data_IF_636058734473
#
_entry.id   IF_636058734473
#
_cell.length_a   1.000
_cell.length_b   1.000
_cell.length_c   1.000
_cell.angle_alpha   90.00
_cell.angle_beta   90.00
_cell.angle_gamma   90.00
#
_symmetry.space_group_name_H-M   'P 1'
#
loop_
_entity.id
_entity.type
_entity.pdbx_description
1 polymer ?
#
# COMPACT_ATOMS: atom_id res chain seq x y z
N UNK A 1 6.52 -10.45 -0.38
CA UNK A 1 5.87 -10.33 -1.54
C UNK A 1 6.74 -11.15 -3.11
N UNK A 2 7.58 -10.94 -3.53
CA UNK A 2 8.40 -11.11 -4.49
C UNK A 2 8.18 -12.73 -5.04
N UNK A 3 8.55 -13.46 -4.60
CA UNK A 3 8.39 -14.99 -4.44
C UNK A 3 6.49 -15.23 -4.72
N UNK A 4 5.88 -14.81 -4.13
CA UNK A 4 4.74 -15.04 -3.68
C UNK A 4 4.19 -14.92 -5.44
N UNK A 5 4.53 -13.33 -5.88
CA UNK A 5 3.82 -13.23 -7.05
C UNK A 5 4.70 -13.93 -8.09
N UNK A 6 6.21 -14.25 -7.93
CA UNK A 6 6.35 -15.36 -9.10
C UNK A 6 5.87 -16.42 -9.05
N UNK A 7 5.33 -17.15 -8.40
CA UNK A 7 4.64 -18.73 -7.69
C UNK A 7 3.55 -18.66 -8.26
N UNK A 8 2.76 -17.28 -8.46
CA UNK A 8 1.69 -17.98 -9.07
C UNK A 8 1.89 -17.28 -10.43
N UNK A 9 2.59 -16.88 -11.07
CA UNK A 9 3.06 -16.75 -12.35
C UNK A 9 3.33 -15.57 -13.21
N UNK A 10 3.61 -14.52 -12.50
CA UNK A 10 3.50 -12.85 -12.33
C UNK A 10 5.12 -12.92 -12.71
N UNK A 11 5.19 -11.43 -14.13
CA UNK A 11 6.61 -11.46 -13.99
C UNK A 11 6.89 -10.26 -13.01
N UNK A 12 8.36 -10.22 -12.34
CA UNK A 12 8.71 -9.63 -11.32
C UNK A 12 9.84 -8.59 -11.72
N UNK A 13 9.76 -7.39 -11.91
CA UNK A 13 11.16 -7.03 -11.94
C UNK A 13 11.06 -5.73 -10.19
N UNK A 14 12.11 -6.38 -9.51
CA UNK A 14 12.81 -5.47 -8.43
C UNK A 14 13.48 -4.40 -8.73
N UNK A 15 13.22 -3.37 -8.54
CA UNK A 15 14.02 -1.97 -8.25
C UNK A 15 13.93 -1.62 -6.95
N UNK A 16 15.12 -0.98 -6.37
CA UNK A 16 15.85 -0.27 -5.19
C UNK A 16 15.02 1.30 -5.17
N UNK A 17 14.25 1.52 -4.16
CA UNK A 17 13.95 3.00 -3.93
C UNK A 17 15.13 4.02 -4.20
N UNK A 18 16.13 3.82 -4.29
CA UNK A 18 16.81 4.75 -4.58
C UNK A 18 17.40 4.55 -6.35
N UNK A 19 16.87 4.21 -7.27
CA UNK A 19 16.84 3.86 -8.17
C UNK A 19 15.79 4.10 -9.07
N UNK A 20 14.78 4.16 -8.75
CA UNK A 20 13.41 3.83 -9.23
C UNK A 20 13.19 5.47 -9.89
N UNK A 21 12.75 4.98 -11.41
CA UNK A 21 12.25 6.58 -12.12
C UNK A 21 10.37 6.47 -12.41
N UNK A 22 9.65 7.06 -12.71
CA UNK A 22 9.01 7.30 -13.55
C UNK A 22 8.42 6.38 -14.94
N UNK A 23 9.69 6.12 -14.82
CA UNK A 23 9.54 5.05 -16.50
C UNK A 23 9.43 3.97 -16.18
N UNK A 24 10.38 3.48 -15.22
CA UNK A 24 10.01 2.02 -14.95
C UNK A 24 8.49 1.61 -14.69
N UNK A 25 7.70 2.37 -14.85
CA UNK A 25 6.35 1.90 -14.52
C UNK A 25 5.71 1.77 -15.78
N UNK A 26 6.47 1.70 -17.20
CA UNK A 26 6.37 2.10 -18.26
C UNK A 26 5.77 0.38 -18.92
N UNK A 27 4.70 -0.22 -19.42
CA UNK A 27 4.93 -1.44 -19.55
C UNK A 27 4.55 -2.62 -18.76
N UNK A 28 4.40 -2.18 -17.44
CA UNK A 28 3.91 -2.78 -16.07
C UNK A 28 2.29 -2.76 -15.85
N UNK A 29 2.20 -4.04 -15.48
CA UNK A 29 0.70 -3.99 -15.27
C UNK A 29 -0.05 -3.26 -13.50
N UNK A 30 1.13 -3.52 -12.74
CA UNK A 30 0.94 -2.93 -11.38
C UNK A 30 2.08 -2.57 -10.94
N UNK A 31 2.33 -1.56 -10.49
CA UNK A 31 3.72 -1.16 -9.29
C UNK A 31 3.34 -1.21 -7.88
N UNK A 32 4.11 -2.09 -7.34
CA UNK A 32 3.57 -2.81 -5.90
C UNK A 32 4.97 -1.54 -5.09
N UNK A 33 4.48 -1.30 -4.11
CA UNK A 33 5.53 -0.48 -3.13
C UNK A 33 5.34 -0.92 -2.04
N UNK A 34 6.98 -1.49 -1.73
CA UNK A 34 7.06 -2.85 -0.94
C UNK A 34 6.95 -1.58 1.12
N UNK A 35 6.68 -2.10 1.85
CA UNK A 35 6.95 -1.93 3.04
C UNK A 35 7.94 -1.60 4.27
N UNK A 36 9.30 -1.74 3.20
CA UNK A 36 10.30 -1.73 3.63
C UNK A 36 11.24 -1.22 2.79
N UNK A 37 10.37 -0.18 1.72
CA UNK A 37 11.10 0.76 0.49
C UNK A 37 11.04 2.51 1.35
N UNK A 38 12.30 2.85 1.52
CA UNK A 38 12.42 4.82 2.26
C UNK A 38 11.46 5.45 1.55
N UNK A 39 10.15 5.94 2.16
CA UNK A 39 9.39 6.98 1.73
C UNK A 39 9.79 8.21 1.62
N UNK A 40 11.05 8.68 1.90
CA UNK A 40 11.27 9.64 2.25
C UNK A 40 12.33 10.06 0.69
N UNK A 41 12.71 8.42 0.49
CA UNK A 41 13.18 8.45 -0.81
C UNK A 41 12.11 8.05 -2.14
N UNK A 42 11.04 7.64 -2.04
CA UNK A 42 10.07 6.85 -3.07
C UNK A 42 9.11 8.76 -3.40
N UNK A 43 9.19 8.88 -1.99
CA UNK A 43 8.52 10.12 -2.25
C UNK A 43 7.05 10.53 -3.39
N UNK A 44 6.68 11.11 -3.78
CA UNK A 44 6.41 11.20 -4.88
C UNK A 44 6.38 10.65 -6.52
N UNK A 45 7.45 10.17 -6.19
CA UNK A 45 7.71 9.31 -7.95
C UNK A 45 7.05 9.08 -8.65
N UNK A 46 6.58 7.85 -7.61
CA UNK A 46 5.35 6.67 -8.47
C UNK A 46 3.87 7.65 -8.34
N UNK A 47 3.65 8.76 -7.88
CA UNK A 47 2.18 9.15 -7.99
C UNK A 47 1.54 9.58 -9.04
N UNK A 48 1.97 9.88 -9.91
CA UNK A 48 1.52 10.09 -11.19
C UNK A 48 1.67 9.29 -12.66
N UNK A 49 2.04 8.06 -12.21
CA UNK A 49 1.93 7.34 -13.16
C UNK A 49 0.70 6.83 -13.74
N UNK A 50 0.96 6.23 -14.83
CA UNK A 50 -0.33 5.99 -15.83
C UNK A 50 -0.65 4.31 -15.51
N UNK A 51 0.29 3.88 -14.34
CA UNK A 51 -0.37 2.18 -14.27
C UNK A 51 -0.44 2.09 -12.98
N UNK A 52 -1.11 1.52 -12.61
CA UNK A 52 -2.09 1.17 -11.35
C UNK A 52 -0.95 0.89 -10.25
N UNK A 53 -0.92 1.43 -8.78
CA UNK A 53 0.00 1.82 -7.43
C UNK A 53 -0.34 1.10 -6.76
N UNK A 54 -0.02 -0.11 -6.04
CA UNK A 54 -0.44 -0.48 -4.82
C UNK A 54 0.90 -0.24 -3.89
N UNK A 55 0.39 0.29 -2.24
CA UNK A 55 1.24 0.54 -1.75
C UNK A 55 1.28 0.13 -0.49
N UNK A 56 2.44 -0.21 0.45
CA UNK A 56 2.22 -0.65 1.58
C UNK A 56 3.20 -0.18 2.72
N UNK A 57 3.71 0.87 2.34
CA UNK A 57 4.22 1.72 3.37
C UNK A 57 3.17 2.61 3.42
N UNK A 58 2.72 3.25 5.18
CA UNK A 58 2.32 4.17 5.21
C UNK A 58 2.16 5.46 5.28
N UNK A 59 3.75 5.67 5.77
CA UNK A 59 4.59 6.94 5.35
C UNK A 59 4.64 7.41 3.82
N UNK A 60 4.12 6.72 3.41
CA UNK A 60 3.67 7.22 1.94
C UNK A 60 2.54 7.67 1.12
N UNK A 61 1.46 7.28 2.24
CA UNK A 61 0.02 7.07 1.36
C UNK A 61 -0.51 9.35 1.40
N UNK A 62 0.28 9.42 2.11
CA UNK A 62 0.34 11.30 1.58
C UNK A 62 1.15 12.00 0.51
N UNK A 63 2.11 11.48 0.16
CA UNK A 63 3.06 11.67 -0.41
C UNK A 63 2.46 10.80 -1.89
N UNK A 64 1.59 9.58 -1.54
CA UNK A 64 0.66 9.04 -2.80
C UNK A 64 -0.69 9.55 -2.52
N UNK A 65 -1.04 10.83 -2.13
CA UNK A 65 -2.02 11.84 -2.24
C UNK A 65 -3.15 10.62 -1.87
N UNK A 66 -2.80 9.81 -1.17
CA UNK A 66 -4.64 8.90 -1.09
C UNK A 66 -5.03 9.20 0.26
N UNK A 67 -4.43 10.32 1.44
CA UNK A 67 -4.62 10.67 2.42
C UNK A 67 -4.23 11.99 2.95
N UNK A 68 -4.54 12.36 3.99
CA UNK A 68 -4.41 13.49 4.81
C UNK A 68 -2.60 13.44 4.83
N UNK A 69 -1.69 14.71 5.17
CA UNK A 69 -0.57 14.53 5.79
C UNK A 69 -0.37 14.23 7.28
N UNK A 70 -1.31 14.16 7.81
CA UNK A 70 -1.01 13.96 9.27
C UNK A 70 -1.20 12.47 9.97
N UNK A 71 -0.02 12.29 10.33
CA UNK A 71 0.38 10.94 11.07
C UNK A 71 -0.35 10.66 12.09
N UNK A 72 -0.71 9.35 12.36
CA UNK A 72 -1.88 8.76 13.36
C UNK A 72 -3.33 9.61 13.06
N UNK A 73 -3.40 10.09 12.52
CA UNK A 73 -4.98 11.10 11.94
C UNK A 73 -5.05 10.51 10.59
N UNK A 74 -4.81 10.79 9.54
CA UNK A 74 -4.92 10.66 8.34
C UNK A 74 -4.40 8.85 7.74
N UNK A 75 -3.14 8.37 8.36
CA UNK A 75 -2.78 7.63 8.13
C UNK A 75 -1.71 6.45 9.24
N UNK A 76 -1.22 5.98 9.59
CA UNK A 76 -0.07 5.12 10.45
C UNK A 76 -0.44 3.70 10.73
N UNK A 77 0.05 4.10 12.45
CA UNK A 77 -0.21 2.31 13.08
C UNK A 77 -1.21 2.11 13.76
N UNK A 78 -1.88 1.29 14.37
CA UNK A 78 -3.01 1.06 15.31
C UNK A 78 -1.96 0.99 16.95
N UNK A 79 -2.82 1.75 17.47
CA UNK A 79 -2.17 2.40 18.52
C UNK A 79 -2.71 0.86 19.83
N UNK A 80 -3.18 0.07 19.86
CA UNK A 80 -2.77 -1.26 20.16
C UNK A 80 -2.57 -2.54 19.04
N UNK A 81 -1.82 -3.46 19.77
CA UNK A 81 -1.81 -4.69 18.91
C UNK A 81 -2.47 -5.15 19.03
N UNK A 82 -2.43 -5.49 17.46
CA UNK A 82 -3.65 -7.12 16.91
C UNK A 82 -3.10 -7.90 16.26
N UNK A 83 -3.97 -8.91 15.85
CA UNK A 83 -4.03 -10.46 15.60
C UNK A 83 -4.99 -10.25 14.05
N UNK A 84 -6.17 -9.53 14.49
CA UNK A 84 -6.97 -9.49 13.17
C UNK A 84 -7.41 -8.44 12.76
N UNK A 85 -8.32 -8.53 11.43
CA UNK A 85 -8.98 -7.28 10.86
C UNK A 85 -10.21 -7.78 10.61
N UNK A 86 -11.17 -6.80 10.70
CA UNK A 86 -12.58 -6.86 10.39
C UNK A 86 -12.70 -6.56 9.21
N UNK A 87 -13.57 -7.40 8.32
CA UNK A 87 -13.59 -7.23 7.11
C UNK A 87 -15.18 -7.15 6.90
N UNK A 88 -15.65 -5.68 6.58
CA UNK A 88 -16.78 -5.08 6.18
C UNK A 88 -17.75 -4.65 5.20
N UNK A 89 -17.06 -5.13 4.25
CA UNK A 89 -17.57 -4.90 2.86
C UNK A 89 -17.44 -6.24 2.20
N UNK A 90 -18.12 -7.25 2.73
CA UNK A 90 -17.46 -9.08 2.30
C UNK A 90 -17.59 -9.11 0.60
N UNK A 91 -18.46 -8.45 0.20
CA UNK A 91 -18.75 -8.73 -1.38
C UNK A 91 -17.96 -7.75 -2.59
N UNK A 92 -16.86 -6.89 -1.85
CA UNK A 92 -15.52 -5.98 -2.40
C UNK A 92 -14.89 -7.16 -3.08
N UNK A 93 -14.38 -7.34 -4.13
CA UNK A 93 -13.47 -7.90 -4.86
C UNK A 93 -12.23 -8.07 -3.85
N UNK A 94 -11.26 -7.00 -3.41
CA UNK A 94 -10.50 -7.13 -2.47
C UNK A 94 -10.26 -7.67 -0.67
N UNK A 95 -11.90 -8.43 -0.43
CA UNK A 95 -11.86 -9.08 0.44
C UNK A 95 -11.75 -10.61 0.54
N UNK A 96 -11.37 -11.14 -0.89
CA UNK A 96 -11.16 -12.22 -1.30
C UNK A 96 -11.87 -13.65 -0.84
N UNK A 97 -13.09 -13.38 -0.74
CA UNK A 97 -14.20 -14.12 -0.27
C UNK A 97 -14.33 -14.47 1.43
N UNK A 98 -13.39 -13.00 2.48
CA UNK A 98 -13.34 -13.28 3.66
C UNK A 98 -14.40 -12.44 4.11
N UNK A 99 -14.98 -12.65 5.20
CA UNK A 99 -15.68 -11.98 5.82
C UNK A 99 -15.85 -11.69 7.54
N UNK A 100 -16.47 -10.84 8.08
CA UNK A 100 -15.68 -10.77 9.81
C UNK A 100 -14.84 -10.70 10.13
N UNK A 101 -14.12 -11.22 10.97
CA UNK A 101 -13.23 -11.39 12.08
C UNK A 101 -11.86 -12.10 11.29
N UNK A 102 -11.08 -11.69 10.58
CA UNK A 102 -10.26 -13.06 10.18
C UNK A 102 -8.35 -12.44 10.38
N UNK A 103 -7.82 -13.05 11.17
CA UNK A 103 -6.63 -13.38 11.94
C UNK A 103 -5.70 -13.61 10.83
N UNK A 104 -4.76 -12.25 10.61
CA UNK A 104 -3.61 -12.03 9.79
C UNK A 104 -2.63 -11.87 10.49
N UNK A 105 -2.42 -11.79 11.39
CA UNK A 105 -0.89 -12.31 12.22
C UNK A 105 -0.82 -13.54 13.25
N UNK A 106 -0.49 -14.29 13.48
CA UNK A 106 -0.37 -14.98 14.44
C UNK A 106 0.51 -14.25 15.89
N UNK A 107 0.96 -13.22 15.79
CA UNK A 107 1.37 -12.78 17.68
C UNK A 107 0.99 -11.41 17.36
N UNK A 108 0.78 -11.11 18.22
CA UNK A 108 0.42 -9.24 18.89
C UNK A 108 1.38 -8.57 18.01
N UNK A 109 1.19 -7.80 16.82
CA UNK A 109 1.56 -6.58 16.41
C UNK A 109 0.85 -5.44 15.79
N UNK A 110 1.57 -4.48 15.68
CA UNK A 110 1.07 -2.92 15.15
C UNK A 110 0.43 -3.52 13.25
N UNK A 111 -0.64 -2.97 13.15
CA UNK A 111 -0.87 -2.37 11.65
C UNK A 111 -1.13 -1.31 10.87
N UNK A 112 -0.48 -1.52 9.93
CA UNK A 112 -1.01 -0.10 9.06
C UNK A 112 -2.18 0.44 9.26
N UNK A 113 -2.23 1.14 8.81
CA UNK A 113 -3.74 2.09 8.73
C UNK A 113 -3.87 3.39 7.31
N UNK A 114 -5.07 3.44 6.95
CA UNK A 114 -4.96 4.78 5.92
C UNK A 114 -6.45 4.99 6.21
N UNK A 115 -7.17 6.40 6.49
CA UNK A 115 -8.26 7.27 6.64
C UNK A 115 -8.65 7.34 4.57
N UNK A 116 -8.91 7.14 3.99
CA UNK A 116 -8.80 8.00 2.06
C UNK A 116 -9.51 8.88 2.62
N UNK A 117 -8.94 10.02 2.01
CA UNK A 117 -9.67 11.66 1.58
C UNK A 117 -11.05 11.48 0.86
N UNK A 118 -11.93 12.35 1.06
CA UNK A 118 -13.20 12.88 0.16
C UNK A 118 -12.60 13.03 -1.21
N UNK A 119 -11.91 13.98 -1.23
CA UNK A 119 -11.49 14.77 -2.54
C UNK A 119 -9.54 13.84 -2.64
N UNK A 120 -9.22 13.42 -3.79
CA UNK A 120 -7.78 13.39 -4.13
C UNK A 120 -7.09 14.47 -4.35
N UNK A 121 -5.95 14.28 -3.81
CA UNK A 121 -5.10 15.85 -3.77
C UNK A 121 -3.79 15.65 -5.13
N UNK A 122 -4.48 15.03 -6.19
CA UNK A 122 -4.12 15.16 -7.26
C UNK A 122 -4.17 16.37 -8.42
N UNK A 123 -4.88 17.10 -7.61
CA UNK A 123 -5.67 18.06 -8.77
C UNK A 123 -5.08 19.89 -8.39
N UNK A 124 -3.99 19.43 -7.52
CA UNK A 124 -3.96 21.11 -6.48
C UNK A 124 -2.24 20.97 -7.24
#
# INVERSE_FOLDING_TARGET
MQNRLLSQGYLVTMISDDNVTPGDANGMALVYISATADSNIVNTTMRNVAVAVMVSESNLYDDMGMTGPTVNVDYGYTDSLQTAVNIILPAHPLAGGFSGPVTVYTAQNQMRWATPMATPRWLD
#
